data_IF_332665314523
#
_entry.id   IF_332665314523
#
_cell.length_a   1.000
_cell.length_b   1.000
_cell.length_c   1.000
_cell.angle_alpha   90.00
_cell.angle_beta   90.00
_cell.angle_gamma   90.00
#
_symmetry.space_group_name_H-M   'P 1'
#
loop_
_entity.id
_entity.type
_entity.pdbx_description
1 polymer ?
#
# COMPACT_ATOMS: atom_id res chain seq x y z
N UNK A 1 20.21 -31.24 17.30
CA UNK A 1 18.89 -30.46 16.45
C UNK A 1 19.00 -29.09 16.84
N UNK A 2 19.64 -28.35 16.76
CA UNK A 2 18.79 -27.15 16.78
C UNK A 2 17.36 -26.63 16.47
N UNK A 3 16.70 -26.66 17.73
CA UNK A 3 15.59 -25.40 17.16
C UNK A 3 16.14 -24.44 16.66
N UNK A 4 15.87 -24.40 15.20
CA UNK A 4 15.87 -23.00 14.31
C UNK A 4 14.36 -21.97 15.30
N UNK A 5 14.80 -21.40 16.09
CA UNK A 5 13.70 -20.27 16.14
C UNK A 5 12.76 -19.82 14.90
N UNK A 6 11.82 -20.28 14.47
CA UNK A 6 10.85 -20.04 13.88
C UNK A 6 10.84 -18.22 13.77
N UNK A 7 11.55 -17.47 13.38
CA UNK A 7 11.29 -16.07 12.92
C UNK A 7 9.96 -16.14 12.00
N UNK A 8 8.96 -15.60 12.92
CA UNK A 8 7.67 -15.15 12.74
C UNK A 8 7.96 -13.38 11.81
N UNK A 9 7.98 -13.53 10.55
CA UNK A 9 7.80 -12.02 10.00
C UNK A 9 6.72 -11.30 10.33
N UNK A 10 7.07 -9.50 10.51
CA UNK A 10 6.30 -9.38 11.06
C UNK A 10 5.48 -8.19 9.70
N UNK A 11 4.62 -7.29 9.86
CA UNK A 11 3.87 -6.55 8.75
C UNK A 11 5.00 -5.76 8.25
N UNK A 12 5.88 -5.11 8.83
CA UNK A 12 6.70 -3.95 8.13
C UNK A 12 7.80 -4.93 7.41
N UNK A 13 8.47 -5.55 7.59
CA UNK A 13 9.42 -6.41 7.47
C UNK A 13 8.57 -7.26 5.80
N UNK A 14 7.34 -8.10 6.20
CA UNK A 14 6.70 -8.36 4.74
C UNK A 14 6.45 -7.39 3.75
N UNK A 15 5.98 -5.90 3.90
CA UNK A 15 5.81 -5.19 3.10
C UNK A 15 6.76 -5.10 2.50
N UNK A 16 8.29 -4.23 3.53
CA UNK A 16 9.49 -4.07 2.68
C UNK A 16 9.94 -5.16 1.52
N UNK A 17 9.65 -6.34 2.22
CA UNK A 17 10.60 -8.11 1.25
C UNK A 17 9.48 -7.95 -0.30
N UNK A 18 7.84 -7.64 0.20
CA UNK A 18 7.61 -7.43 -1.45
C UNK A 18 7.47 -6.06 -2.28
N UNK A 19 7.97 -5.26 -1.99
CA UNK A 19 8.58 -4.28 -2.59
C UNK A 19 10.25 -4.41 -3.12
N UNK A 20 10.87 -4.95 -2.18
CA UNK A 20 12.24 -4.93 -2.79
C UNK A 20 12.40 -6.07 -3.90
N UNK A 21 11.12 -7.79 -4.02
CA UNK A 21 11.05 -8.22 -4.79
C UNK A 21 10.45 -7.34 -5.68
N UNK A 22 9.83 -6.57 -5.93
CA UNK A 22 9.22 -5.82 -7.06
C UNK A 22 10.72 -4.99 -7.80
N UNK A 23 11.15 -4.78 -6.90
CA UNK A 23 12.16 -3.97 -7.55
C UNK A 23 13.49 -4.90 -8.17
N UNK A 24 13.89 -5.97 -7.57
CA UNK A 24 14.48 -6.85 -8.11
C UNK A 24 13.92 -7.48 -9.31
N UNK A 25 12.69 -7.36 -9.99
CA UNK A 25 12.01 -7.60 -11.50
C UNK A 25 12.33 -6.77 -12.28
N UNK A 26 12.52 -5.77 -12.06
CA UNK A 26 13.00 -4.89 -12.29
C UNK A 26 14.33 -4.25 -13.38
N UNK A 27 14.92 -4.89 -12.32
CA UNK A 27 16.65 -4.55 -12.27
C UNK A 27 17.26 -4.77 -13.94
N UNK A 28 17.68 -4.18 -14.57
CA UNK A 28 18.51 -3.98 -15.99
C UNK A 28 17.12 -3.26 -17.05
N UNK A 29 16.59 -2.35 -16.29
CA UNK A 29 15.86 -1.57 -16.99
C UNK A 29 14.46 -1.72 -17.09
N UNK A 30 13.88 -2.96 -16.83
CA UNK A 30 12.74 -3.93 -16.08
C UNK A 30 12.77 -4.37 -17.56
N UNK A 31 13.63 -4.98 -18.06
CA UNK A 31 14.17 -5.96 -19.22
C UNK A 31 13.31 -6.97 -18.80
N UNK A 32 13.05 -7.43 -18.18
CA UNK A 32 12.46 -9.01 -17.82
C UNK A 32 10.79 -8.57 -17.88
N UNK A 33 10.51 -7.74 -17.70
CA UNK A 33 8.83 -7.53 -17.68
C UNK A 33 8.24 -7.46 -19.90
N UNK A 34 9.41 -6.36 -20.27
CA UNK A 34 9.45 -6.40 -21.70
C UNK A 34 9.11 -7.79 -21.87
N UNK A 35 10.55 -8.80 -21.75
CA UNK A 35 10.66 -9.82 -22.59
C UNK A 35 9.87 -11.21 -21.77
N UNK A 36 9.38 -10.76 -21.33
CA UNK A 36 8.61 -11.75 -20.09
C UNK A 36 7.29 -11.42 -19.86
N UNK A 37 5.98 -10.95 -20.50
CA UNK A 37 4.71 -10.44 -20.19
C UNK A 37 4.12 -11.01 -19.27
N UNK A 38 4.42 -12.35 -19.18
CA UNK A 38 3.61 -13.31 -17.89
C UNK A 38 3.74 -12.83 -16.63
N UNK A 39 5.26 -12.10 -16.47
CA UNK A 39 5.46 -11.89 -14.84
C UNK A 39 4.96 -10.56 -14.65
N UNK A 40 4.37 -10.03 -15.35
CA UNK A 40 3.73 -8.25 -15.14
C UNK A 40 2.40 -8.77 -14.31
N UNK A 41 1.91 -9.93 -14.00
CA UNK A 41 1.08 -10.00 -12.62
C UNK A 41 1.37 -9.69 -11.55
N UNK A 42 2.58 -10.87 -11.74
CA UNK A 42 3.24 -11.31 -10.54
C UNK A 42 4.04 -9.26 -10.07
N UNK A 43 4.80 -8.67 -10.75
CA UNK A 43 5.41 -7.86 -10.19
C UNK A 43 3.99 -6.81 -10.03
N UNK A 44 3.33 -6.31 -10.58
CA UNK A 44 1.98 -5.32 -9.77
C UNK A 44 1.50 -5.82 -8.39
N UNK A 45 1.28 -7.12 -8.75
CA UNK A 45 0.82 -7.94 -7.17
C UNK A 45 1.87 -7.90 -6.19
N UNK A 46 3.10 -7.75 -6.28
CA UNK A 46 4.46 -7.18 -5.32
C UNK A 46 3.91 -6.02 -5.08
N UNK A 47 3.54 -5.10 -5.69
CA UNK A 47 3.34 -3.82 -5.38
C UNK A 47 2.58 -3.44 -4.48
N UNK A 48 1.34 -3.87 -5.04
CA UNK A 48 -0.53 -3.73 -4.42
C UNK A 48 -0.13 -4.71 -3.06
N UNK A 49 0.73 -5.67 -3.25
CA UNK A 49 0.74 -6.49 -1.64
C UNK A 49 1.30 -6.03 -0.74
N UNK A 50 2.51 -5.06 -0.91
CA UNK A 50 3.13 -4.32 -0.12
C UNK A 50 2.73 -3.29 0.61
N UNK A 51 1.94 -2.85 -0.51
CA UNK A 51 1.02 -1.19 -0.25
C UNK A 51 -0.15 -1.73 0.73
N UNK A 52 -1.05 -2.57 0.52
CA UNK A 52 -2.35 -3.63 0.96
C UNK A 52 -1.28 -3.75 2.42
N UNK A 53 -0.11 -4.13 3.03
CA UNK A 53 0.53 -4.37 4.28
C UNK A 53 0.59 -3.40 5.06
N UNK A 54 1.18 -2.40 4.34
CA UNK A 54 1.30 -1.26 4.71
C UNK A 54 0.38 -0.45 5.69
N UNK A 55 -0.71 -0.16 4.80
CA UNK A 55 -1.89 0.06 5.15
C UNK A 55 -2.75 -0.46 6.22
N UNK A 56 -2.50 -1.92 6.25
CA UNK A 56 -2.99 -2.39 7.63
C UNK A 56 -2.17 -2.38 8.48
N UNK A 57 -0.95 -2.34 8.55
CA UNK A 57 0.40 -1.96 9.52
C UNK A 57 -0.16 -0.61 10.18
N UNK A 58 -0.14 -0.10 9.09
CA UNK A 58 -0.23 1.62 10.05
C UNK A 58 -1.76 1.74 10.67
N UNK A 59 -2.93 1.53 10.18
CA UNK A 59 -4.31 1.31 10.58
C UNK A 59 -4.13 0.76 11.91
N UNK A 60 -3.98 -0.38 12.06
CA UNK A 60 -4.10 -1.33 13.05
C UNK A 60 -2.68 -0.89 15.07
N UNK A 61 -1.13 -0.76 14.18
CA UNK A 61 -0.94 -0.50 15.24
C UNK A 61 -1.23 1.49 15.50
N UNK A 62 -1.59 1.84 14.76
CA UNK A 62 -2.22 3.56 15.16
C UNK A 62 -3.62 3.34 16.02
N UNK A 63 -4.32 1.99 15.88
CA UNK A 63 -5.38 2.02 16.94
C UNK A 63 -6.48 2.66 15.99
N UNK A 64 -6.48 3.02 14.54
CA UNK A 64 -7.62 3.58 14.25
C UNK A 64 -8.29 2.23 13.42
N UNK A 65 -8.09 1.35 13.33
CA UNK A 65 -8.89 0.05 13.03
C UNK A 65 -8.85 -1.09 13.36
N UNK A 66 -9.14 -1.92 13.94
CA UNK A 66 -8.60 -3.21 14.41
C UNK A 66 -8.76 -4.26 13.62
N UNK A 67 -7.53 -5.25 13.87
CA UNK A 67 -7.73 -6.74 12.71
C UNK A 67 -8.66 -6.92 12.13
N UNK A 68 -10.00 -7.36 12.85
CA UNK A 68 -11.10 -8.01 12.31
C UNK A 68 -11.57 -7.40 11.36
N UNK A 69 -11.34 -5.56 11.18
CA UNK A 69 -12.32 -4.59 10.41
C UNK A 69 -11.08 -4.92 9.01
N UNK A 70 -9.78 -4.74 8.92
CA UNK A 70 -9.19 -5.17 7.73
C UNK A 70 -9.96 -6.45 7.13
N UNK A 71 -10.24 -7.20 7.55
CA UNK A 71 -10.70 -8.55 6.66
C UNK A 71 -12.10 -8.80 6.56
N UNK A 72 -12.83 -7.54 6.22
CA UNK A 72 -14.41 -7.95 6.74
C UNK A 72 -15.08 -6.98 5.21
N UNK A 73 -15.39 -7.68 4.31
CA UNK A 73 -15.82 -7.51 3.24
C UNK A 73 -16.86 -8.76 2.89
N UNK A 74 -18.45 -8.41 2.51
CA UNK A 74 -19.31 -9.08 2.46
C UNK A 74 -19.59 -10.11 1.19
N UNK A 75 -18.40 -9.94 0.45
CA UNK A 75 -18.48 -10.84 -1.23
C UNK A 75 -17.13 -10.89 -1.38
N UNK A 76 -16.18 -10.92 -0.90
CA UNK A 76 -15.14 -10.75 -1.81
C UNK A 76 -13.89 -11.36 -0.38
N UNK A 77 -12.76 -12.10 -0.85
CA UNK A 77 -11.70 -12.11 0.01
C UNK A 77 -10.49 -11.20 0.82
N UNK A 78 -11.58 -10.45 1.64
CA UNK A 78 -10.43 -9.08 2.11
C UNK A 78 -10.59 -8.00 1.68
N UNK A 79 -10.67 -6.76 1.94
CA UNK A 79 -10.15 -5.57 1.85
C UNK A 79 -9.00 -5.29 0.44
N UNK A 80 -9.07 -4.86 -0.15
CA UNK A 80 -8.25 -4.35 -1.23
C UNK A 80 -7.67 -2.61 -0.37
N UNK A 81 -6.25 -2.18 -1.35
CA UNK A 81 -5.76 -1.24 -1.05
C UNK A 81 -6.64 0.35 -1.32
N UNK A 82 -7.84 0.33 -1.50
CA UNK A 82 -8.82 1.40 -1.64
C UNK A 82 -9.83 1.18 -0.78
N UNK A 83 -10.36 -0.03 -0.22
CA UNK A 83 -11.29 -0.20 1.09
C UNK A 83 -10.23 0.26 2.29
N UNK A 84 -9.27 -0.72 2.31
CA UNK A 84 -8.57 0.36 3.71
C UNK A 84 -8.46 1.30 3.82
N UNK A 85 -8.22 2.12 2.79
CA UNK A 85 -7.45 3.38 2.94
C UNK A 85 -8.90 4.59 3.20
N UNK A 86 -9.90 3.64 2.77
CA UNK A 86 -11.64 4.48 2.57
C UNK A 86 -11.51 4.06 4.16
N UNK A 87 -11.70 3.26 4.92
CA UNK A 87 -11.96 3.13 5.96
C UNK A 87 -10.55 3.96 7.26
N UNK A 88 -9.78 4.16 6.71
CA UNK A 88 -8.68 4.59 7.01
C UNK A 88 -9.32 6.61 6.98
N UNK A 89 -9.70 6.73 6.04
CA UNK A 89 -10.05 8.48 6.36
C UNK A 89 -11.36 8.80 7.02
N UNK A 90 -12.20 7.12 6.94
CA UNK A 90 -13.57 7.37 7.87
C UNK A 90 -13.47 7.76 9.28
N UNK A 91 -12.40 6.76 10.09
CA UNK A 91 -11.80 6.48 10.62
C UNK A 91 -11.25 8.21 11.55
N UNK A 92 -10.57 8.67 10.66
CA UNK A 92 -9.94 10.20 11.14
C UNK A 92 -10.64 10.86 10.88
N UNK A 93 -12.09 10.60 10.34
CA UNK A 93 -13.49 12.17 10.01
C UNK A 93 -12.89 12.85 8.76
N UNK A 94 -11.65 12.42 8.16
CA UNK A 94 -11.28 13.44 7.21
C UNK A 94 -12.53 13.14 5.91
N UNK A 95 -12.35 14.13 5.04
CA UNK A 95 -13.21 14.81 3.62
C UNK A 95 -12.39 13.64 2.37
N UNK A 96 -11.19 13.55 2.69
CA UNK A 96 -10.25 13.28 1.55
C UNK A 96 -9.49 12.17 2.19
N UNK A 97 -9.05 11.04 1.14
CA UNK A 97 -7.85 10.34 1.42
C UNK A 97 -6.14 11.01 1.58
N UNK A 98 -6.69 12.02 1.06
CA UNK A 98 -4.89 12.98 1.80
C UNK A 98 -4.24 12.49 3.10
N UNK A 99 -4.69 12.96 4.29
CA UNK A 99 -4.02 12.88 5.23
C UNK A 99 -3.07 11.15 5.60
N UNK A 100 -4.20 10.22 4.62
CA UNK A 100 -3.44 9.17 4.97
C UNK A 100 -2.66 9.00 4.30
N UNK A 101 -2.55 9.80 2.76
CA UNK A 101 -1.69 9.33 1.63
C UNK A 101 0.08 10.40 2.02
N UNK A 102 -0.44 11.32 2.99
CA UNK A 102 0.69 12.62 3.37
C UNK A 102 1.68 11.64 4.41
N UNK A 103 0.56 10.78 5.51
CA UNK A 103 1.48 10.32 6.47
C UNK A 103 1.92 8.73 6.27
N UNK A 104 2.11 7.89 4.78
CA UNK A 104 2.32 7.09 4.23
C UNK A 104 3.32 7.44 3.41
N UNK A 105 3.62 9.06 2.98
CA UNK A 105 4.48 9.32 1.89
C UNK A 105 5.36 10.15 2.47
N UNK A 106 5.42 10.21 4.35
CA UNK A 106 5.84 11.67 4.68
C UNK A 106 7.37 11.62 4.52
N UNK A 107 8.21 10.61 4.64
CA UNK A 107 9.72 10.58 4.60
C UNK A 107 10.13 10.16 2.90
N UNK A 108 9.37 10.18 2.16
CA UNK A 108 9.47 9.61 0.70
C UNK A 108 10.25 10.53 -0.04
N UNK A 109 11.54 10.00 -0.41
CA UNK A 109 12.44 11.01 -1.10
C UNK A 109 11.80 11.28 -2.08
N UNK A 110 11.22 10.70 -2.86
CA UNK A 110 10.69 10.36 -4.54
C UNK A 110 9.26 11.98 -4.78
N UNK A 111 10.13 13.12 -5.88
CA UNK A 111 9.46 13.87 -5.89
C UNK A 111 7.67 13.08 -6.39
N UNK A 112 7.37 12.39 -6.55
CA UNK A 112 6.00 11.56 -7.56
C UNK A 112 5.85 10.65 -6.44
N UNK A 113 6.63 9.97 -4.96
CA UNK A 113 5.81 8.74 -4.46
C UNK A 113 4.53 9.43 -3.84
N UNK A 114 3.78 10.43 -3.23
CA UNK A 114 2.72 10.87 -2.90
C UNK A 114 1.71 10.08 -4.24
N UNK A 115 1.86 11.39 -5.32
CA UNK A 115 1.06 10.80 -6.85
C UNK A 115 1.05 9.37 -6.77
N UNK A 116 1.96 8.56 -6.55
CA UNK A 116 2.04 6.84 -7.23
C UNK A 116 1.36 6.40 -6.28
N UNK A 117 1.52 6.75 -4.90
CA UNK A 117 0.25 6.00 -3.90
C UNK A 117 -1.21 6.54 -4.05
N UNK A 118 -1.16 7.44 -4.44
CA UNK A 118 -2.87 7.99 -4.74
C UNK A 118 -3.09 7.48 -5.88
N UNK A 119 -2.21 7.37 -7.03
CA UNK A 119 -2.55 6.64 -7.82
C UNK A 119 -3.09 5.27 -7.45
N UNK A 120 -2.50 4.78 -7.16
CA UNK A 120 -2.34 2.89 -6.33
C UNK A 120 -3.89 2.78 -5.71
N UNK A 121 -4.12 4.04 -4.46
CA UNK A 121 -4.95 3.91 -3.88
C UNK A 121 -6.19 4.12 -4.46
N UNK A 122 -6.13 5.25 -5.53
CA UNK A 122 -8.02 5.61 -5.81
C UNK A 122 -7.77 6.15 -7.74
N UNK A 123 -6.50 6.10 -8.18
CA UNK A 123 -6.49 6.87 -9.46
C UNK A 123 -7.27 6.19 -10.59
N UNK A 124 -7.71 7.03 -10.90
CA UNK A 124 -8.62 6.25 -12.48
C UNK A 124 -7.50 5.06 -12.85
N UNK A 125 -6.42 5.70 -13.32
CA UNK A 125 -5.56 4.99 -14.58
C UNK A 125 -5.51 2.75 -13.62
N UNK A 126 -5.40 3.28 -12.13
CA UNK A 126 -5.59 2.19 -11.89
C UNK A 126 -7.01 1.26 -11.25
N UNK A 127 -7.76 1.84 -11.60
CA UNK A 127 -8.36 1.54 -11.15
C UNK A 127 -9.41 0.03 -11.76
N UNK A 128 -9.01 -0.48 -13.01
CA UNK A 128 -9.09 -1.90 -13.24
C UNK A 128 -8.23 -2.64 -12.69
N UNK A 129 -6.92 -2.48 -12.34
CA UNK A 129 -5.73 -3.16 -11.83
C UNK A 129 -6.27 -3.40 -10.43
N UNK A 130 -6.58 -2.12 -9.78
CA UNK A 130 -7.57 -2.20 -8.21
C UNK A 130 -8.32 -3.52 -8.06
N UNK A 131 -9.51 -3.39 -8.86
CA UNK A 131 -10.46 -4.60 -9.37
C UNK A 131 -10.44 -5.73 -9.12
N UNK A 132 -9.43 -5.69 -9.94
CA UNK A 132 -8.56 -7.68 -10.36
C UNK A 132 -7.78 -7.61 -8.92
N UNK A 133 -7.01 -6.79 -8.56
CA UNK A 133 -6.58 -7.25 -7.54
C UNK A 133 -7.20 -7.60 -6.59
N UNK A 134 -8.04 -6.77 -5.86
CA UNK A 134 -9.20 -6.76 -4.95
C UNK A 134 -10.17 -8.03 -5.01
N UNK A 135 -10.17 -8.32 -6.58
CA UNK A 135 -11.00 -10.10 -6.15
C UNK A 135 -10.19 -11.21 -6.28
N UNK A 136 -8.67 -11.33 -5.86
CA UNK A 136 -7.97 -12.22 -5.64
C UNK A 136 -8.01 -13.24 -7.13
N UNK A 137 -8.53 -12.78 -7.91
CA UNK A 137 -8.31 -13.37 -9.35
C UNK A 137 -6.75 -13.18 -9.82
N UNK A 138 -5.66 -13.61 -8.83
CA UNK A 138 -4.47 -13.56 -9.17
C UNK A 138 -3.68 -15.10 -10.06
N UNK A 139 -4.64 -15.75 -10.59
CA UNK A 139 -4.07 -17.36 -11.51
C UNK A 139 -4.28 -16.41 -12.35
N UNK A 140 -3.22 -16.93 -13.17
CA UNK A 140 -2.93 -16.65 -14.28
C UNK A 140 -4.22 -17.14 -15.57
N UNK A 141 -5.19 -18.18 -15.53
CA UNK A 141 -6.24 -18.36 -16.43
C UNK A 141 -7.41 -17.46 -16.02
N UNK A 142 -7.63 -16.25 -15.10
CA UNK A 142 -8.49 -15.38 -14.83
C UNK A 142 -8.10 -14.24 -15.37
N UNK A 143 -6.92 -13.72 -15.66
CA UNK A 143 -6.18 -12.59 -16.22
C UNK A 143 -6.52 -11.92 -17.66
N UNK A 144 -7.18 -11.03 -17.86
CA UNK A 144 -7.31 -10.71 -19.75
C UNK A 144 -6.18 -9.35 -19.66
N UNK A 145 -6.18 -9.13 -21.26
CA UNK A 145 -5.07 -8.00 -22.01
C UNK A 145 -5.46 -6.84 -20.90
N UNK A 146 -4.53 -6.20 -20.18
CA UNK A 146 -4.76 -4.57 -19.87
C UNK A 146 -5.25 -4.91 -18.30
N UNK A 147 -5.53 -5.94 -17.93
CA UNK A 147 -6.07 -6.15 -16.73
C UNK A 147 -5.06 -5.80 -15.31
N UNK A 148 -3.52 -5.57 -15.53
CA UNK A 148 -3.02 -5.02 -14.51
C UNK A 148 -2.61 -3.63 -15.70
N UNK A 149 -2.08 -2.49 -15.18
CA UNK A 149 -1.17 -1.52 -15.83
C UNK A 149 -0.46 -1.44 -15.07
N UNK A 150 0.92 -1.08 -16.28
CA UNK A 150 2.20 -0.91 -16.09
C UNK A 150 1.95 0.73 -16.33
N UNK A 151 2.84 1.41 -15.42
CA UNK A 151 2.93 3.42 -15.75
C UNK A 151 4.41 3.31 -15.60
N UNK A 152 4.77 4.05 -17.02
CA UNK A 152 6.01 4.19 -16.95
C UNK A 152 6.70 5.35 -16.41
N UNK A 153 7.70 5.67 -15.68
CA UNK A 153 9.00 5.08 -15.43
C UNK A 153 9.00 3.74 -14.25
N UNK A 154 9.21 2.52 -14.50
CA UNK A 154 8.61 1.22 -13.48
C UNK A 154 9.29 1.50 -12.38
N UNK A 155 11.14 2.42 -12.27
CA UNK A 155 11.56 2.24 -11.02
C UNK A 155 10.49 3.62 -10.11
N UNK A 156 9.76 4.67 -10.70
CA UNK A 156 9.24 5.32 -9.62
C UNK A 156 8.06 4.87 -9.04
N UNK A 157 7.22 4.02 -9.89
CA UNK A 157 6.76 3.28 -8.57
C UNK A 157 6.78 2.20 -7.95
N UNK A 158 8.28 1.49 -8.09
CA UNK A 158 8.84 0.47 -7.27
C UNK A 158 9.51 1.58 -6.04
N UNK A 159 10.05 2.18 -6.25
CA UNK A 159 10.69 3.34 -4.79
C UNK A 159 10.03 4.04 -4.33
N UNK A 160 8.62 4.47 -4.96
CA UNK A 160 7.59 4.83 -4.08
C UNK A 160 6.79 4.40 -3.56
N UNK A 161 6.56 2.99 -3.68
CA UNK A 161 6.46 1.73 -2.50
C UNK A 161 7.21 1.32 -1.51
N UNK A 162 8.31 1.37 -1.87
CA UNK A 162 9.64 0.45 -1.33
C UNK A 162 9.77 1.92 -0.18
N UNK A 163 9.98 2.88 -0.27
CA UNK A 163 10.40 3.91 0.50
C UNK A 163 8.50 4.10 1.64
N UNK A 164 7.48 4.06 1.45
CA UNK A 164 6.16 3.76 1.87
C UNK A 164 6.21 3.01 2.67
N UNK A 165 6.82 1.53 2.46
CA UNK A 165 7.31 0.52 3.52
C UNK A 165 8.30 1.08 4.38
N UNK A 166 9.01 1.41 3.87
CA UNK A 166 10.14 1.83 4.84
C UNK A 166 9.81 3.29 5.81
N UNK A 167 8.84 3.82 5.69
CA UNK A 167 8.30 4.63 6.38
C UNK A 167 6.66 4.40 7.29
N UNK A 168 6.62 3.12 7.22
CA UNK A 168 5.46 2.70 8.55
C UNK A 168 5.58 3.14 9.73
N UNK A 169 6.86 3.71 10.16
CA UNK A 169 6.57 3.57 11.74
C UNK A 169 6.46 5.04 12.14
N UNK A 170 6.94 6.05 10.74
CA UNK A 170 6.58 7.49 10.96
C UNK A 170 5.04 7.60 10.64
N UNK A 171 4.31 7.48 9.72
CA UNK A 171 3.22 7.20 9.21
C UNK A 171 2.20 6.31 10.83
N UNK A 172 2.68 5.22 11.16
CA UNK A 172 2.13 5.00 12.36
C UNK A 172 1.88 6.82 13.61
N UNK A 173 3.23 7.36 13.35
CA UNK A 173 3.66 8.18 14.64
C UNK A 173 2.10 9.12 14.15
N UNK A 174 2.50 9.94 12.79
CA UNK A 174 1.42 11.02 11.96
C UNK A 174 -0.12 10.60 12.63
N UNK A 175 -0.29 9.52 12.22
CA UNK A 175 -1.91 8.98 12.37
C UNK A 175 -2.34 8.78 14.19
N UNK A 176 -1.68 8.32 14.72
CA UNK A 176 -1.60 8.07 16.12
C UNK A 176 -1.93 9.63 16.87
N UNK A 177 -0.88 10.60 16.66
CA UNK A 177 -1.10 11.72 16.67
C UNK A 177 -2.32 12.27 16.17
N UNK A 178 -3.26 12.38 15.24
CA UNK A 178 -3.76 12.60 14.61
C UNK A 178 -4.69 12.36 15.23
N UNK A 179 -5.44 10.88 14.81
CA UNK A 179 -6.98 10.12 15.65
C UNK A 179 -6.77 11.03 16.78
N UNK A 180 -5.68 11.12 18.03
CA UNK A 180 -5.82 11.10 19.57
C UNK A 180 -6.32 13.16 19.60
N UNK A 181 -6.16 13.86 18.49
CA UNK A 181 -6.21 14.87 18.40
C UNK A 181 -7.98 15.82 17.30
N UNK A 182 -8.58 14.85 16.51
CA UNK A 182 -9.63 14.64 15.81
C UNK A 182 -10.80 14.18 17.23
N UNK A 183 -10.71 13.29 18.12
CA UNK A 183 -11.36 13.19 19.25
C UNK A 183 -11.66 14.36 19.81
N UNK A 184 -11.31 15.46 19.70
CA UNK A 184 -11.12 17.06 20.19
C UNK A 184 -11.75 18.19 19.59
N UNK A 185 -12.91 17.70 18.62
CA UNK A 185 -13.81 18.85 17.39
C UNK A 185 -12.67 19.38 17.19
N UNK A 186 -11.70 19.25 16.41
CA UNK A 186 -11.01 20.21 15.36
C UNK A 186 -10.74 19.82 13.99
N UNK A 187 -11.68 20.45 12.92
CA UNK A 187 -11.61 20.11 11.75
C UNK A 187 -10.43 20.66 11.23
N UNK A 188 -9.60 21.15 11.44
CA UNK A 188 -8.04 21.60 11.19
C UNK A 188 -7.08 21.51 12.17
N UNK A 189 -6.22 20.20 11.83
CA UNK A 189 -4.92 19.88 12.12
C UNK A 189 -4.11 20.20 11.30
N UNK A 190 -3.40 21.44 12.19
CA UNK A 190 -1.86 21.72 11.46
C UNK A 190 -1.22 21.19 11.87
N UNK A 191 -0.97 19.86 11.42
CA UNK A 191 0.67 19.03 11.62
C UNK A 191 1.71 20.25 12.16
N UNK A 192 2.20 20.07 13.38
CA UNK A 192 2.99 20.60 14.04
C UNK A 192 4.19 19.92 13.29
N UNK A 193 4.97 20.02 12.17
CA UNK A 193 6.46 19.55 12.01
C UNK A 193 7.31 20.07 13.38
N UNK A 194 8.39 19.85 14.10
CA UNK A 194 9.17 20.37 14.85
C UNK A 194 10.51 19.38 13.86
#
# INVERSE_FOLDING_TARGET
>A
MNQQDAHIFDFEEAALAYAITAEKMIEGDGKLLEAEPAVVPIFVTMLYQSLEISLKHVGIESNLFNRNETFKGQTKKGHGVEELARLAYERLGSSSYDPIIAAMTYNNCGNNSALVIREMIYGDRMSKTRKVYASRRLGYGEIGNSDFALINPLEEWVCAVKETAENIQKAIDIISQWHKSSSTNSENFLIRFD
#
